data_IF_068276608584
#
_entry.id   IF_068276608584
#
_cell.length_a   1.000
_cell.length_b   1.000
_cell.length_c   1.000
_cell.angle_alpha   90.00
_cell.angle_beta   90.00
_cell.angle_gamma   90.00
#
_symmetry.space_group_name_H-M   'P 1'
#
loop_
_entity.id
_entity.type
_entity.pdbx_description
1 polymer ?
#
# COMPACT_ATOMS: atom_id res chain seq x y z
N UNK A 1 -13.33 4.43 -10.79
CA UNK A 1 -12.53 4.07 -9.21
C UNK A 1 -11.05 3.87 -10.06
N UNK A 2 -9.78 3.67 -9.92
CA UNK A 2 -8.64 3.40 -10.47
C UNK A 2 -7.86 2.53 -9.72
N UNK A 3 -7.03 2.05 -9.56
CA UNK A 3 -5.98 1.32 -9.14
C UNK A 3 -4.67 2.33 -9.26
N UNK A 4 -3.76 2.60 -8.77
CA UNK A 4 -2.62 3.34 -8.61
C UNK A 4 -1.06 2.31 -7.78
N UNK A 5 0.14 2.34 -8.10
CA UNK A 5 1.23 1.43 -8.07
C UNK A 5 1.87 3.42 -6.85
N UNK A 6 2.11 3.05 -5.87
CA UNK A 6 2.81 4.05 -5.04
C UNK A 6 3.98 3.49 -4.45
N UNK A 7 5.27 3.89 -4.36
CA UNK A 7 6.29 3.98 -3.77
C UNK A 7 6.69 5.09 -2.53
N UNK A 8 6.81 4.84 -1.08
CA UNK A 8 7.45 5.97 -0.69
C UNK A 8 8.24 5.34 0.34
N UNK A 9 9.10 6.26 0.79
CA UNK A 9 10.57 5.73 2.05
C UNK A 9 10.02 6.41 3.53
N UNK A 10 9.14 7.13 3.56
CA UNK A 10 8.56 7.56 5.10
C UNK A 10 7.33 6.55 5.10
N UNK A 11 7.07 6.50 6.39
CA UNK A 11 5.66 5.99 6.73
C UNK A 11 4.96 6.62 8.20
N UNK A 12 4.48 7.57 7.89
CA UNK A 12 4.16 8.73 9.17
C UNK A 12 2.19 8.10 9.79
N UNK A 13 1.46 8.46 10.22
CA UNK A 13 0.13 8.08 10.47
C UNK A 13 -0.67 8.10 9.22
N UNK A 14 -1.37 6.91 8.18
CA UNK A 14 -2.00 6.73 7.42
C UNK A 14 -1.85 7.89 6.59
N UNK A 15 -0.19 7.77 5.93
CA UNK A 15 0.25 8.75 5.11
C UNK A 15 -0.38 8.33 3.54
N UNK A 16 -0.88 7.66 2.90
CA UNK A 16 -1.01 6.91 1.92
C UNK A 16 -2.41 7.43 1.51
N UNK A 17 -3.26 7.51 2.64
CA UNK A 17 -4.65 7.87 2.60
C UNK A 17 -4.70 9.20 2.88
N UNK A 18 -3.67 10.12 3.52
CA UNK A 18 -3.53 10.97 3.45
C UNK A 18 -3.35 12.15 2.26
N UNK A 19 -2.30 11.36 1.72
CA UNK A 19 -1.55 11.96 0.51
C UNK A 19 -2.61 12.01 -0.79
N UNK A 20 -3.57 10.84 -1.17
CA UNK A 20 -4.61 10.48 -1.81
C UNK A 20 -5.91 11.94 -1.43
N UNK A 21 -5.99 11.60 -0.64
CA UNK A 21 -7.33 12.47 0.24
C UNK A 21 -6.67 14.01 -0.31
N UNK A 22 -5.93 14.51 0.11
CA UNK A 22 -5.24 15.48 -0.37
C UNK A 22 -5.39 16.55 -2.06
N UNK A 23 -4.96 15.27 -2.87
CA UNK A 23 -5.65 15.65 -4.15
C UNK A 23 -6.73 15.39 -4.29
N UNK A 24 -7.78 15.16 -3.80
CA UNK A 24 -9.06 14.57 -4.08
C UNK A 24 -9.71 12.94 -4.54
N UNK A 25 -8.73 12.28 -4.09
CA UNK A 25 -9.04 10.82 -4.53
C UNK A 25 -8.89 10.00 -3.59
N UNK A 26 -9.55 10.08 -2.36
CA UNK A 26 -9.88 9.41 -1.13
C UNK A 26 -9.44 7.78 -1.42
N UNK A 27 -8.57 7.10 -0.20
CA UNK A 27 -8.32 5.65 -0.44
C UNK A 27 -9.42 4.64 0.07
N UNK A 28 -10.06 4.02 -1.28
CA UNK A 28 -10.87 3.02 -0.55
C UNK A 28 -10.42 2.11 -0.72
N UNK A 29 -9.43 1.38 -1.15
CA UNK A 29 -8.41 -0.13 -0.70
C UNK A 29 -6.91 0.35 -0.73
N UNK A 30 -6.55 0.31 0.34
CA UNK A 30 -4.76 -0.35 0.31
C UNK A 30 -4.10 -1.13 1.00
N UNK A 31 -3.74 -1.49 -0.46
CA UNK A 31 -2.41 -2.92 -0.01
C UNK A 31 -0.89 -2.56 0.13
N UNK A 32 -0.75 -3.13 0.92
CA UNK A 32 1.30 -2.90 0.67
C UNK A 32 1.95 -4.17 -0.09
N UNK A 33 1.98 -4.16 -1.34
CA UNK A 33 2.49 -4.90 -1.91
C UNK A 33 4.19 -5.50 -1.69
N UNK A 34 4.71 -4.75 -1.28
CA UNK A 34 5.99 -4.88 -1.20
C UNK A 34 6.99 -3.79 0.21
N UNK A 35 7.94 -4.74 0.83
CA UNK A 35 8.83 -3.61 2.03
C UNK A 35 9.95 -3.69 2.15
N UNK A 36 11.21 -2.90 1.61
CA UNK A 36 12.26 -3.20 1.09
C UNK A 36 12.64 -4.67 -0.03
N UNK A 37 13.18 -5.67 -0.32
CA UNK A 37 13.67 -6.57 -0.60
C UNK A 37 11.98 -7.41 -0.59
N UNK A 38 11.19 -7.49 -0.03
CA UNK A 38 10.40 -8.59 0.33
C UNK A 38 9.09 -8.09 -0.58
N UNK A 39 8.48 -8.75 -1.08
CA UNK A 39 7.15 -9.18 -1.81
C UNK A 39 5.90 -10.04 -1.26
N UNK A 40 4.56 -10.15 -1.69
CA UNK A 40 3.71 -10.40 -1.53
C UNK A 40 3.28 -11.36 -2.44
N UNK A 41 4.59 -11.73 -3.67
CA UNK A 41 4.44 -12.77 -4.66
C UNK A 41 4.18 -14.17 -4.27
N UNK A 42 3.39 -14.73 -4.32
CA UNK A 42 3.11 -16.21 -4.00
C UNK A 42 2.37 -16.35 -2.91
N UNK A 43 1.97 -15.24 -1.93
CA UNK A 43 1.57 -15.15 -0.52
C UNK A 43 0.12 -15.28 -0.68
N UNK A 44 -0.86 -16.11 -0.22
CA UNK A 44 -2.39 -15.93 -0.35
C UNK A 44 -2.43 -15.01 0.94
N UNK A 45 -3.99 -14.12 0.61
CA UNK A 45 -4.21 -13.51 1.98
C UNK A 45 -4.71 -14.74 2.83
N UNK A 46 -3.77 -13.92 4.38
CA UNK A 46 -4.23 -15.12 5.76
C UNK A 46 -3.07 -15.99 5.85
N UNK A 47 -1.83 -15.84 4.68
CA UNK A 47 -0.85 -16.81 5.07
C UNK A 47 0.43 -16.80 5.39
N UNK A 48 1.15 -17.24 5.83
CA UNK A 48 2.96 -16.71 6.39
C UNK A 48 3.87 -17.58 5.35
N UNK A 49 4.86 -17.37 5.17
CA UNK A 49 5.81 -18.09 4.83
C UNK A 49 7.07 -17.67 5.84
N UNK A 50 8.05 -18.39 6.23
CA UNK A 50 9.58 -18.22 6.94
C UNK A 50 10.65 -18.21 5.71
#
# INVERSE_FOLDING_TARGET
TAWIELIIREGRNRQVRRMTAAVGHPTLRLIRSAIGPYTLDGLAPGTWAD
#
